data_IF_722927705989
#
_entry.id   IF_722927705989
#
_cell.length_a   1.000
_cell.length_b   1.000
_cell.length_c   1.000
_cell.angle_alpha   90.00
_cell.angle_beta   90.00
_cell.angle_gamma   90.00
#
_symmetry.space_group_name_H-M   'P 1'
#
loop_
_entity.id
_entity.type
_entity.pdbx_description
1 polymer ?
#
# COMPACT_ATOMS: atom_id res chain seq x y z
N UNK A 1 24.87 -51.80 22.52
CA UNK A 1 25.24 -50.58 21.74
C UNK A 1 24.36 -50.12 20.26
N UNK A 2 24.66 -49.00 19.79
CA UNK A 2 23.60 -48.31 18.60
C UNK A 2 22.57 -47.25 18.90
N UNK A 3 24.29 -46.74 18.79
CA UNK A 3 23.68 -44.66 18.58
C UNK A 3 23.05 -44.75 16.87
N UNK A 4 22.06 -43.83 16.94
CA UNK A 4 21.50 -42.99 16.20
C UNK A 4 21.26 -41.33 16.53
N UNK A 5 21.77 -40.53 16.08
CA UNK A 5 21.40 -39.07 16.68
C UNK A 5 20.14 -38.65 16.29
N UNK A 6 19.40 -37.85 16.51
CA UNK A 6 18.13 -37.12 16.31
C UNK A 6 17.85 -36.18 17.97
N UNK A 7 17.64 -35.47 17.81
CA UNK A 7 17.24 -34.14 17.41
C UNK A 7 18.32 -32.89 18.13
N UNK A 8 18.88 -32.03 16.79
CA UNK A 8 19.36 -30.80 17.45
C UNK A 8 18.42 -29.89 16.93
N UNK A 9 17.58 -29.09 17.61
CA UNK A 9 17.06 -28.07 17.82
C UNK A 9 16.40 -27.38 19.06
N UNK A 10 17.45 -26.87 19.78
CA UNK A 10 16.54 -25.58 21.05
C UNK A 10 16.57 -25.06 20.60
N UNK A 11 15.10 -24.50 20.59
CA UNK A 11 14.60 -23.45 20.57
C UNK A 11 14.22 -22.89 21.90
N UNK A 12 15.36 -22.33 22.36
CA UNK A 12 15.53 -21.23 23.32
C UNK A 12 14.14 -20.02 22.53
N UNK A 13 12.96 -19.54 23.26
CA UNK A 13 12.61 -18.90 22.94
C UNK A 13 12.60 -17.92 24.53
N UNK A 14 13.53 -16.92 24.20
CA UNK A 14 13.82 -15.45 25.40
C UNK A 14 12.41 -14.74 25.42
N UNK A 15 11.81 -15.47 26.76
CA UNK A 15 10.60 -14.66 26.95
C UNK A 15 11.14 -13.49 27.44
N UNK A 16 11.22 -11.97 26.86
CA UNK A 16 11.05 -10.88 27.55
C UNK A 16 10.61 -9.89 26.66
N UNK A 17 9.23 -9.27 26.33
CA UNK A 17 8.80 -8.00 26.05
C UNK A 17 7.36 -8.62 25.46
N UNK A 18 6.27 -7.58 26.45
CA UNK A 18 5.35 -6.91 26.36
C UNK A 18 4.06 -7.13 25.92
N UNK A 19 3.28 -6.92 26.83
CA UNK A 19 2.04 -6.83 27.06
C UNK A 19 0.71 -6.21 26.11
N UNK A 20 0.70 -6.83 24.93
CA UNK A 20 -0.64 -6.50 23.88
C UNK A 20 -0.54 -7.02 22.54
N UNK A 21 -0.05 -8.19 22.58
CA UNK A 21 0.53 -8.48 21.47
C UNK A 21 -1.12 -9.56 20.91
N UNK A 22 -1.85 -8.75 20.38
CA UNK A 22 -3.12 -9.57 19.39
C UNK A 22 -1.88 -10.85 18.73
N UNK A 23 -2.32 -12.13 19.14
CA UNK A 23 -1.34 -12.71 18.68
C UNK A 23 -2.15 -13.26 16.61
N UNK A 24 -1.52 -12.59 15.76
CA UNK A 24 -2.33 -12.44 14.58
C UNK A 24 -1.98 -14.23 14.03
N UNK A 25 -2.58 -14.09 13.71
CA UNK A 25 -2.97 -15.59 13.26
C UNK A 25 -2.25 -15.49 12.04
N UNK A 26 -1.18 -16.88 11.80
CA UNK A 26 -0.48 -16.98 10.37
C UNK A 26 -1.01 -17.69 9.49
N UNK A 27 -1.73 -17.11 7.96
CA UNK A 27 -1.81 -17.54 7.48
C UNK A 27 -1.41 -17.24 5.93
N UNK A 28 -1.56 -18.79 5.65
CA UNK A 28 -0.83 -19.52 4.02
C UNK A 28 -1.51 -19.32 3.02
N UNK A 29 -1.33 -18.54 1.89
CA UNK A 29 -1.82 -18.20 0.84
C UNK A 29 -1.43 -19.10 -0.29
N UNK A 30 -2.17 -19.61 -1.07
CA UNK A 30 -1.70 -20.45 -2.12
C UNK A 30 -1.59 -19.29 -3.73
N UNK A 31 -0.83 -18.87 -4.56
CA UNK A 31 -0.96 -18.23 -5.26
C UNK A 31 -0.20 -18.65 -6.69
N UNK A 32 -0.77 -18.66 -7.62
CA UNK A 32 -0.41 -18.85 -8.60
C UNK A 32 1.01 -17.79 -8.93
N UNK A 33 2.09 -18.96 -10.02
CA UNK A 33 3.29 -18.43 -10.02
C UNK A 33 3.29 -17.11 -10.67
N UNK A 34 2.56 -16.63 -11.78
CA UNK A 34 2.33 -15.32 -12.08
C UNK A 34 1.95 -14.69 -11.43
N UNK A 35 1.38 -14.08 -10.54
CA UNK A 35 1.04 -13.27 -9.44
C UNK A 35 1.68 -12.82 -8.12
N UNK A 36 2.13 -14.11 -8.01
CA UNK A 36 3.37 -14.24 -7.29
C UNK A 36 4.80 -13.42 -7.64
N UNK A 37 5.32 -13.40 -8.95
CA UNK A 37 5.84 -13.29 -9.36
C UNK A 37 5.79 -11.50 -9.50
N UNK A 38 4.77 -10.87 -9.65
CA UNK A 38 3.97 -9.50 -9.58
C UNK A 38 4.63 -8.82 -8.57
N UNK A 39 3.89 -9.66 -7.47
CA UNK A 39 4.34 -9.64 -6.35
C UNK A 39 6.10 -9.35 -5.70
N UNK A 40 6.49 -10.18 -6.19
CA UNK A 40 7.83 -9.85 -5.78
C UNK A 40 8.51 -9.20 -6.44
N UNK A 41 7.83 -8.37 -7.28
CA UNK A 41 8.85 -7.29 -8.42
C UNK A 41 8.42 -6.18 -7.94
N UNK A 42 7.03 -5.79 -7.55
CA UNK A 42 6.28 -4.94 -6.81
C UNK A 42 7.36 -4.60 -5.39
N UNK A 43 7.27 -5.70 -4.72
CA UNK A 43 7.94 -5.73 -3.23
C UNK A 43 9.33 -5.03 -3.31
N UNK A 44 10.17 -5.56 -4.71
CA UNK A 44 11.49 -5.03 -4.38
C UNK A 44 11.50 -3.88 -5.22
N UNK A 45 10.65 -3.08 -6.23
CA UNK A 45 10.39 -1.82 -6.25
C UNK A 45 10.27 -0.67 -5.17
N UNK A 46 9.42 -1.15 -4.70
CA UNK A 46 8.51 -0.24 -3.37
C UNK A 46 9.75 -0.44 -2.20
N UNK A 47 10.89 -1.40 -2.07
CA UNK A 47 11.80 -1.98 -1.01
C UNK A 47 10.70 -2.67 0.39
N UNK A 48 10.00 -2.98 0.13
CA UNK A 48 8.59 -3.17 0.85
C UNK A 48 8.52 -4.59 0.99
N UNK A 49 8.40 -5.43 2.05
CA UNK A 49 8.21 -6.98 1.98
C UNK A 49 6.54 -7.52 1.72
N UNK A 50 6.44 -8.39 0.84
CA UNK A 50 5.39 -8.90 0.11
C UNK A 50 4.08 -8.68 1.39
N UNK A 51 4.48 -9.26 2.39
CA UNK A 51 3.56 -9.14 3.81
C UNK A 51 2.64 -8.06 4.00
N UNK A 52 4.01 -7.13 4.08
CA UNK A 52 3.09 -5.44 4.25
C UNK A 52 2.63 -5.05 3.13
N UNK A 53 2.69 -4.98 1.82
CA UNK A 53 2.18 -4.79 0.60
C UNK A 53 0.57 -5.47 0.39
N UNK A 54 1.08 -7.00 1.35
CA UNK A 54 -0.42 -7.35 1.11
C UNK A 54 -1.44 -7.17 2.23
N UNK A 55 -0.85 -6.50 2.94
CA UNK A 55 -1.64 -5.77 4.68
C UNK A 55 -2.06 -4.85 4.10
N UNK A 56 -0.81 -3.52 3.62
CA UNK A 56 -1.49 -2.50 3.26
C UNK A 56 -2.72 -2.32 1.85
N UNK A 57 -2.68 -3.50 0.92
CA UNK A 57 -3.63 -3.75 0.14
C UNK A 57 -4.87 -4.11 1.08
N UNK A 58 -5.03 -4.77 1.90
CA UNK A 58 -6.23 -5.44 2.23
C UNK A 58 -6.98 -4.65 2.98
N UNK A 59 -5.72 -3.27 3.70
CA UNK A 59 -6.19 -2.23 4.76
C UNK A 59 -7.03 -1.13 3.81
N UNK A 60 -6.25 -1.03 2.69
CA UNK A 60 -7.35 0.23 1.61
C UNK A 60 -8.63 -0.44 1.44
N UNK A 61 -8.71 -2.17 0.91
CA UNK A 61 -9.84 -2.45 0.58
C UNK A 61 -11.09 -2.81 1.52
N UNK A 62 -10.74 -3.01 2.86
CA UNK A 62 -11.63 -3.13 3.45
C UNK A 62 -11.51 -1.96 5.15
N UNK A 63 -11.15 -1.04 4.93
CA UNK A 63 -11.27 -0.47 6.35
C UNK A 63 -11.53 1.08 5.36
N UNK A 64 -13.13 1.21 5.82
CA UNK A 64 -13.63 2.25 5.33
C UNK A 64 -13.21 3.97 5.06
N UNK A 65 -12.04 4.12 6.27
CA UNK A 65 -11.59 5.34 6.15
C UNK A 65 -11.09 6.12 4.85
N UNK A 66 -10.30 5.00 4.00
CA UNK A 66 -9.47 5.46 2.97
C UNK A 66 -10.68 5.81 1.46
N UNK A 67 -11.71 5.03 1.74
CA UNK A 67 -13.16 5.05 0.88
C UNK A 67 -13.14 6.50 1.03
N UNK A 68 -13.54 6.73 2.24
CA UNK A 68 -14.38 8.52 2.44
C UNK A 68 -13.02 9.39 2.37
N UNK A 69 -11.63 9.28 2.08
CA UNK A 69 -10.87 10.53 2.13
C UNK A 69 -10.52 10.43 0.26
N UNK A 70 -10.48 9.15 -0.32
CA UNK A 70 -10.75 9.09 -1.83
C UNK A 70 -11.62 9.72 -2.29
N UNK A 71 -13.07 9.65 -1.71
CA UNK A 71 -14.29 10.62 -2.38
C UNK A 71 -14.45 11.87 -1.54
N UNK A 72 -13.53 12.40 -0.56
CA UNK A 72 -13.60 13.79 -0.38
C UNK A 72 -12.34 14.51 -1.01
N UNK A 73 -11.36 13.45 -1.44
CA UNK A 73 -10.81 14.57 -2.44
C UNK A 73 -11.23 14.34 -3.70
N UNK A 74 -11.85 13.93 -4.26
CA UNK A 74 -12.21 13.81 -5.79
C UNK A 74 -13.63 14.78 -5.74
N UNK A 75 -14.49 15.03 -4.25
CA UNK A 75 -15.14 16.24 -4.27
C UNK A 75 -14.80 17.30 -4.48
N UNK A 76 -13.53 17.30 -3.40
CA UNK A 76 -12.75 18.33 -3.43
C UNK A 76 -11.95 18.87 -4.91
N UNK A 77 -11.91 17.78 -5.65
CA UNK A 77 -11.04 18.11 -7.40
C UNK A 77 -12.30 18.63 -8.08
N UNK A 78 -13.65 18.02 -7.40
CA UNK A 78 -14.83 18.57 -8.28
C UNK A 78 -15.10 20.10 -8.14
N UNK A 79 -14.58 20.36 -7.00
CA UNK A 79 -14.95 21.85 -5.98
C UNK A 79 -13.52 23.02 -6.23
N UNK A 80 -12.74 22.93 -7.34
CA UNK A 80 -12.38 23.80 -8.10
C UNK A 80 -13.32 24.70 -7.78
N UNK A 81 -12.77 26.45 -7.14
CA UNK A 81 -13.50 27.30 -7.55
C UNK A 81 -13.74 27.39 -8.70
N UNK A 82 -15.07 27.67 -8.92
CA UNK A 82 -15.59 28.66 -10.70
C UNK A 82 -14.50 29.78 -10.83
N UNK A 83 -13.25 29.40 -11.81
CA UNK A 83 -12.52 30.33 -11.91
C UNK A 83 -13.15 31.95 -12.64
N UNK A 84 -12.99 32.87 -11.65
CA UNK A 84 -13.57 33.95 -11.94
C UNK A 84 -13.86 34.44 -13.52
N UNK A 85 -14.64 34.89 -14.00
CA UNK A 85 -14.64 35.48 -15.15
C UNK A 85 -13.43 35.81 -15.84
N UNK A 86 -12.71 36.79 -15.34
CA UNK A 86 -11.68 37.49 -15.14
C UNK A 86 -10.16 36.68 -15.37
N UNK A 87 -10.14 35.97 -14.12
CA UNK A 87 -9.24 34.89 -14.58
C UNK A 87 -8.68 33.81 -15.66
N UNK A 88 -10.64 33.48 -15.99
CA UNK A 88 -10.29 33.02 -17.04
C UNK A 88 -10.11 33.09 -18.64
N UNK A 89 -10.49 34.63 -18.75
CA UNK A 89 -9.83 35.78 -19.89
C UNK A 89 -8.50 35.55 -20.26
N UNK A 90 -7.74 35.62 -18.73
CA UNK A 90 -6.48 36.13 -18.96
C UNK A 90 -5.66 35.01 -19.34
N UNK A 91 -5.88 34.00 -18.83
CA UNK A 91 -5.89 32.26 -18.78
C UNK A 91 -5.79 32.37 -20.33
N UNK A 92 -6.72 32.55 -21.07
CA UNK A 92 -7.31 32.31 -22.78
C UNK A 92 -6.11 33.24 -23.30
N UNK A 93 -6.30 34.77 -23.00
CA UNK A 93 -5.03 35.39 -23.48
C UNK A 93 -3.84 35.02 -23.33
N UNK A 94 -3.36 34.17 -22.75
CA UNK A 94 -1.87 34.03 -22.08
C UNK A 94 -1.77 32.32 -23.00
N UNK A 95 -1.90 31.86 -23.08
CA UNK A 95 -2.88 30.78 -24.38
C UNK A 95 -2.47 31.18 -25.66
N UNK A 96 -3.78 32.40 -26.10
CA UNK A 96 -3.46 32.41 -27.41
C UNK A 96 -2.18 33.23 -27.88
N UNK A 97 -1.29 33.71 -27.16
CA UNK A 97 -0.27 34.25 -27.21
C UNK A 97 0.83 32.96 -27.30
N UNK A 98 1.09 32.49 -26.75
CA UNK A 98 1.83 30.63 -26.49
C UNK A 98 1.89 30.16 -27.80
N UNK A 99 0.14 30.25 -28.91
CA UNK A 99 -0.13 29.46 -29.70
C UNK A 99 0.28 30.31 -30.57
N UNK A 100 0.34 31.62 -30.61
CA UNK A 100 0.58 32.51 -31.98
C UNK A 100 1.81 33.35 -32.20
N UNK A 101 2.82 32.16 -31.39
CA UNK A 101 4.66 31.86 -31.70
C UNK A 101 4.99 30.30 -32.22
#
# INVERSE_FOLDING_TARGET
MGSSSEDYNSLQNDERGDKNEKKLKRLHMLLPESEWQRLKELSERRNISVSELIRSAYQELYWPRSRIRALQRLDQWNEKPAMSHQERKVLEDVLDRRLSH
#
